data_IF_094827215340
#
_entry.id   IF_094827215340
#
_cell.length_a   1.000
_cell.length_b   1.000
_cell.length_c   1.000
_cell.angle_alpha   90.00
_cell.angle_beta   90.00
_cell.angle_gamma   90.00
#
_symmetry.space_group_name_H-M   'P 1'
#
loop_
_entity.id
_entity.type
_entity.pdbx_description
1 polymer ?
#
# COMPACT_ATOMS: atom_id res chain seq x y z
N UNK A 1 -30.29 -1.40 -1.71
CA UNK A 1 -28.91 -1.88 -2.21
C UNK A 1 -27.34 -2.11 -1.39
N UNK A 2 -27.00 -3.43 -1.34
CA UNK A 2 -25.78 -3.39 -0.41
C UNK A 2 -24.78 -2.64 -0.85
N UNK A 3 -24.25 -2.18 -0.10
CA UNK A 3 -22.80 -1.61 -0.41
C UNK A 3 -21.62 -2.47 -0.44
N UNK A 4 -21.14 -2.81 -1.80
CA UNK A 4 -20.38 -3.56 -2.02
C UNK A 4 -18.88 -2.60 -2.75
N UNK A 5 -17.80 -3.65 -2.79
CA UNK A 5 -16.61 -2.77 -3.17
C UNK A 5 -15.46 -4.41 -3.84
N UNK A 6 -15.17 -4.11 -5.14
CA UNK A 6 -14.57 -4.93 -5.57
C UNK A 6 -12.99 -4.43 -5.75
N UNK A 7 -12.15 -5.08 -4.89
CA UNK A 7 -10.87 -4.86 -4.71
C UNK A 7 -10.00 -4.97 -5.78
N UNK A 8 -8.64 -4.83 -5.91
CA UNK A 8 -7.54 -4.56 -6.67
C UNK A 8 -7.36 -6.29 -7.64
N UNK A 9 -7.72 -6.54 -6.66
CA UNK A 9 -7.51 -8.48 -6.67
C UNK A 9 -8.65 -8.85 -7.79
N UNK A 10 -9.92 -7.97 -7.50
CA UNK A 10 -11.13 -8.68 -8.47
C UNK A 10 -11.97 -9.58 -7.32
N UNK A 11 -12.10 -8.94 -5.98
CA UNK A 11 -12.56 -9.68 -5.25
C UNK A 11 -13.74 -9.11 -4.41
N UNK A 12 -15.01 -9.29 -4.61
CA UNK A 12 -16.37 -8.33 -3.87
C UNK A 12 -16.29 -9.04 -2.53
N UNK A 13 -16.23 -7.67 -2.24
CA UNK A 13 -16.38 -7.20 -0.93
C UNK A 13 -17.99 -6.66 0.01
N UNK A 14 -18.66 -6.87 0.89
CA UNK A 14 -19.88 -6.31 1.51
C UNK A 14 -19.45 -5.83 2.25
N UNK A 15 -20.51 -4.36 2.96
CA UNK A 15 -20.58 -4.07 4.20
C UNK A 15 -20.97 -4.95 4.96
N UNK A 16 -20.88 -5.29 6.13
CA UNK A 16 -21.95 -5.46 7.12
C UNK A 16 -22.07 -5.32 8.33
N UNK A 17 -22.96 -4.93 9.14
CA UNK A 17 -23.11 -4.38 10.41
C UNK A 17 -23.44 -5.68 11.78
N UNK A 18 -22.39 -5.88 12.39
CA UNK A 18 -22.76 -6.66 13.97
C UNK A 18 -22.98 -5.85 14.93
N UNK A 19 -22.88 -6.41 16.27
CA UNK A 19 -22.86 -5.70 17.04
C UNK A 19 -21.53 -6.11 18.10
N UNK A 20 -20.93 -5.15 18.32
CA UNK A 20 -20.12 -5.71 19.77
C UNK A 20 -20.52 -6.05 21.09
N UNK A 21 -19.77 -6.49 21.83
CA UNK A 21 -20.17 -6.80 22.92
C UNK A 21 -20.54 -5.45 24.08
N UNK A 22 -20.50 -4.74 23.95
CA UNK A 22 -21.29 -3.53 24.31
C UNK A 22 -22.56 -3.18 24.27
N UNK A 23 -22.64 -4.05 23.01
CA UNK A 23 -24.23 -3.25 21.92
C UNK A 23 -24.31 -2.28 21.27
N UNK A 24 -22.69 -1.72 21.25
CA UNK A 24 -22.56 -0.72 19.77
C UNK A 24 -22.56 -1.69 18.42
N UNK A 25 -22.95 -0.87 17.31
CA UNK A 25 -22.72 -0.94 15.82
C UNK A 25 -21.05 -1.69 15.69
N UNK A 26 -21.33 -2.54 15.09
CA UNK A 26 -20.20 -2.84 14.63
C UNK A 26 -19.59 -3.00 12.94
N UNK A 27 -18.42 -2.39 12.37
CA UNK A 27 -19.22 -2.22 10.82
C UNK A 27 -17.47 -3.30 10.15
N UNK A 28 -17.65 -4.23 9.75
CA UNK A 28 -16.85 -4.52 8.47
C UNK A 28 -17.55 -5.41 7.10
N UNK A 29 -15.93 -5.65 6.34
CA UNK A 29 -16.24 -5.71 5.01
C UNK A 29 -15.85 -7.29 5.02
N UNK A 30 -16.92 -8.23 4.47
CA UNK A 30 -16.79 -9.51 3.89
C UNK A 30 -17.16 -10.03 2.87
N UNK A 31 -16.67 -11.02 2.56
CA UNK A 31 -16.94 -11.74 0.55
C UNK A 31 -18.13 -12.46 1.16
N UNK A 32 -18.68 -12.44 2.14
CA UNK A 32 -20.18 -13.23 2.12
C UNK A 32 -20.97 -12.19 1.29
N UNK A 33 -21.87 -12.75 0.78
CA UNK A 33 -23.05 -11.91 0.23
C UNK A 33 -24.65 -11.75 0.98
N UNK A 34 -24.49 -12.73 2.16
CA UNK A 34 -25.35 -12.60 2.89
C UNK A 34 -25.70 -12.58 3.82
N UNK A 35 -26.22 -11.93 4.81
CA UNK A 35 -26.99 -11.53 6.01
C UNK A 35 -26.81 -10.16 6.73
N UNK A 36 -26.90 -9.42 7.82
CA UNK A 36 -26.77 -8.10 8.11
C UNK A 36 -25.80 -7.03 7.07
N UNK A 37 -26.35 -6.96 5.82
CA UNK A 37 -26.22 -6.06 5.18
C UNK A 37 -26.23 -4.42 5.08
N UNK A 38 -25.49 -3.92 4.98
CA UNK A 38 -25.32 -2.66 5.19
C UNK A 38 -25.88 -1.78 3.82
N UNK A 39 -26.87 -0.82 4.02
CA UNK A 39 -27.30 -0.44 2.60
C UNK A 39 -26.76 1.13 2.13
N UNK A 40 -26.46 2.13 3.37
CA UNK A 40 -26.09 2.92 3.56
C UNK A 40 -24.76 3.47 4.64
N UNK A 41 -23.76 4.26 3.75
CA UNK A 41 -22.05 4.87 4.40
C UNK A 41 -22.78 4.98 5.96
N UNK A 42 -22.18 4.51 6.89
CA UNK A 42 -22.38 5.48 7.94
C UNK A 42 -21.16 6.37 8.02
N UNK A 43 -21.89 7.73 8.44
CA UNK A 43 -21.67 9.04 8.67
C UNK A 43 -20.02 8.73 8.70
N UNK A 44 -19.32 9.59 8.04
CA UNK A 44 -17.68 10.32 8.61
C UNK A 44 -16.59 8.97 8.40
N UNK A 45 -17.53 7.74 7.58
CA UNK A 45 -16.64 6.62 7.67
C UNK A 45 -16.22 6.33 5.59
N UNK A 46 -15.56 6.23 5.59
CA UNK A 46 -15.09 5.61 3.63
C UNK A 46 -14.38 4.30 3.65
N UNK A 47 -15.09 3.89 2.49
CA UNK A 47 -13.93 2.27 2.02
C UNK A 47 -12.14 3.05 1.97
N UNK A 48 -11.50 1.69 2.57
CA UNK A 48 -10.43 1.45 2.72
C UNK A 48 -9.93 0.45 1.72
N UNK A 49 -9.38 0.18 0.85
CA UNK A 49 -8.28 -0.73 0.38
C UNK A 49 -7.03 -0.78 1.39
N UNK A 50 -6.22 -1.55 1.59
CA UNK A 50 -4.70 -1.97 2.13
C UNK A 50 -3.59 -2.12 0.93
N UNK A 51 -2.87 -2.12 1.02
CA UNK A 51 -1.55 -2.90 0.15
C UNK A 51 -1.44 -3.94 -0.13
N UNK A 52 -2.64 -4.71 0.35
CA UNK A 52 -2.59 -6.15 0.26
C UNK A 52 -4.08 -6.26 -0.52
N UNK A 53 -4.80 -5.30 -0.99
CA UNK A 53 -5.98 -5.72 -1.27
C UNK A 53 -7.37 -6.03 -0.20
N UNK A 54 -7.02 -5.80 0.86
CA UNK A 54 -8.25 -6.13 2.14
C UNK A 54 -8.73 -4.68 2.40
N UNK A 55 -10.10 -4.87 2.44
CA UNK A 55 -11.06 -3.73 2.55
C UNK A 55 -11.29 -3.94 3.85
N UNK A 56 -11.21 -2.40 4.35
CA UNK A 56 -12.00 -1.59 5.71
C UNK A 56 -13.04 -0.78 5.21
N UNK A 57 -13.81 -0.80 6.67
CA UNK A 57 -14.62 1.04 6.36
C UNK A 57 -13.37 1.37 7.94
N UNK A 58 -13.16 2.69 7.45
CA UNK A 58 -12.77 3.26 8.31
C UNK A 58 -12.93 4.60 8.24
N UNK A 59 -12.81 5.54 9.53
CA UNK A 59 -12.96 6.75 9.54
C UNK A 59 -12.30 7.62 8.08
N UNK A 60 -13.11 8.40 7.44
CA UNK A 60 -12.97 9.63 7.01
C UNK A 60 -11.15 10.04 7.72
N UNK A 61 -10.29 10.03 6.50
CA UNK A 61 -8.83 11.06 6.72
C UNK A 61 -8.99 11.93 6.35
N UNK A 62 -7.75 13.14 7.17
CA UNK A 62 -7.78 14.82 6.62
C UNK A 62 -6.25 14.13 5.36
N UNK A 63 -6.90 14.96 4.58
CA UNK A 63 -6.10 14.72 3.02
C UNK A 63 -4.68 15.83 3.17
N UNK A 64 -3.74 15.23 4.47
CA UNK A 64 -2.59 15.99 4.44
C UNK A 64 -1.59 15.70 3.32
N UNK A 65 -1.36 15.31 2.72
CA UNK A 65 -0.55 14.61 1.80
C UNK A 65 -1.30 14.90 0.42
N UNK A 66 -0.98 15.88 -0.51
CA UNK A 66 -1.20 16.17 -1.87
C UNK A 66 -1.42 15.08 -2.97
N UNK A 67 -2.20 14.71 -4.16
CA UNK A 67 -1.98 13.73 -5.39
C UNK A 67 -0.52 14.37 -5.68
N UNK A 68 -0.31 15.77 -5.99
CA UNK A 68 1.10 15.71 -6.47
C UNK A 68 2.44 15.26 -5.91
N UNK A 69 2.33 14.69 -4.57
CA UNK A 69 3.36 14.50 -3.35
C UNK A 69 3.31 12.61 -3.51
N UNK A 70 2.00 12.57 -3.67
CA UNK A 70 1.93 11.08 -4.20
C UNK A 70 2.17 10.61 -5.65
N UNK A 71 1.51 11.41 -6.98
CA UNK A 71 2.61 11.31 -7.91
C UNK A 71 3.81 11.41 -7.96
N UNK A 72 4.71 12.51 -6.83
CA UNK A 72 6.22 12.70 -7.38
C UNK A 72 7.05 11.36 -7.05
N UNK A 73 6.17 10.61 -5.92
CA UNK A 73 6.70 9.55 -5.41
C UNK A 73 6.84 8.14 -6.56
N UNK A 74 5.20 8.01 -7.49
CA UNK A 74 4.61 6.98 -8.20
C UNK A 74 5.85 7.43 -9.10
N UNK A 75 6.07 8.72 -9.77
CA UNK A 75 6.83 8.63 -10.60
C UNK A 75 8.36 9.00 -10.68
N UNK A 76 8.93 8.85 -9.26
CA UNK A 76 10.16 9.12 -8.95
C UNK A 76 10.45 7.09 -8.88
N UNK A 77 9.93 6.46 -8.50
CA UNK A 77 9.83 4.80 -8.37
C UNK A 77 9.70 4.47 -9.96
N UNK A 78 9.06 4.79 -10.82
CA UNK A 78 9.57 4.32 -12.45
C UNK A 78 10.55 4.87 -12.93
N UNK A 79 11.13 5.93 -12.62
CA UNK A 79 12.13 6.61 -13.42
C UNK A 79 13.58 6.17 -12.57
N UNK A 80 13.47 5.97 -11.72
CA UNK A 80 14.90 5.46 -10.64
C UNK A 80 14.90 4.15 -10.15
N UNK A 81 14.13 3.68 -10.60
CA UNK A 81 13.97 1.79 -9.42
C UNK A 81 13.48 1.09 -10.74
N UNK A 82 14.08 -0.18 -10.19
CA UNK A 82 14.07 -1.73 -10.98
C UNK A 82 12.48 -2.02 -10.59
N UNK A 83 11.89 -1.45 -9.88
CA UNK A 83 10.60 -2.52 -9.31
C UNK A 83 9.37 -2.41 -10.00
N UNK A 84 8.91 -3.58 -10.82
CA UNK A 84 7.68 -3.90 -11.32
C UNK A 84 6.70 -3.89 -10.56
N UNK A 85 6.53 -4.40 -9.62
CA UNK A 85 5.10 -4.28 -8.41
C UNK A 85 5.18 -3.88 -6.93
N UNK A 86 4.79 -3.07 -6.81
CA UNK A 86 5.11 -2.35 -5.57
C UNK A 86 3.15 -1.69 -5.36
N UNK A 87 3.55 -0.92 -3.97
CA UNK A 87 2.65 -0.61 -4.14
C UNK A 87 2.48 0.90 -3.08
N UNK A 88 1.58 2.03 -3.35
CA UNK A 88 1.94 3.31 -2.51
C UNK A 88 0.68 3.61 -1.27
N UNK A 89 0.69 3.56 -0.37
CA UNK A 89 -0.17 4.09 1.07
C UNK A 89 0.13 5.49 1.50
N UNK A 90 -1.19 6.12 1.69
CA UNK A 90 -0.96 7.31 2.25
C UNK A 90 -2.24 7.26 3.80
N UNK A 91 -1.30 7.53 4.82
CA UNK A 91 -1.93 7.57 6.23
C UNK A 91 -1.50 8.95 6.57
N UNK A 92 -2.30 9.57 7.04
CA UNK A 92 -1.88 10.98 7.39
C UNK A 92 -0.89 11.53 7.30
N UNK A 93 0.09 12.01 7.53
CA UNK A 93 1.59 12.80 7.03
C UNK A 93 2.85 11.64 6.57
N UNK A 94 2.00 10.45 6.69
CA UNK A 94 2.95 9.24 5.95
C UNK A 94 2.63 8.78 4.34
N UNK A 95 3.53 8.90 3.89
CA UNK A 95 3.49 8.24 2.15
C UNK A 95 4.51 6.88 2.38
N UNK A 96 3.77 5.31 2.37
CA UNK A 96 4.74 4.64 2.16
C UNK A 96 4.71 3.53 1.05
N UNK A 97 5.97 3.21 0.98
CA UNK A 97 6.14 2.42 -0.31
C UNK A 97 6.14 1.37 -0.12
N UNK A 98 5.43 0.44 -0.53
CA UNK A 98 5.63 -1.39 -0.33
C UNK A 98 6.10 -2.05 -1.57
N UNK A 99 6.55 -3.11 -1.34
CA UNK A 99 6.69 -3.83 -2.19
C UNK A 99 6.90 -5.25 -2.20
N UNK A 100 6.70 -5.54 -3.60
CA UNK A 100 6.05 -7.48 -3.51
C UNK A 100 7.02 -8.09 -2.75
N UNK A 101 6.70 -8.59 -2.11
CA UNK A 101 7.37 -10.23 -1.34
C UNK A 101 8.26 -11.10 -1.94
N UNK A 102 7.24 -11.38 -3.53
CA UNK A 102 7.20 -12.37 -4.43
C UNK A 102 7.88 -11.53 -5.30
N UNK A 103 8.86 -12.86 -6.27
CA UNK A 103 9.46 -12.21 -7.57
C UNK A 103 8.53 -12.93 -8.17
N UNK A 104 7.41 -11.97 -8.86
CA UNK A 104 6.71 -12.47 -10.29
C UNK A 104 7.19 -13.09 -11.29
N UNK A 105 8.53 -12.32 -11.68
CA UNK A 105 9.49 -12.78 -13.01
C UNK A 105 9.77 -14.39 -12.82
N UNK A 106 10.66 -14.37 -11.95
CA UNK A 106 11.07 -15.52 -11.74
C UNK A 106 9.91 -16.78 -11.19
N UNK A 107 8.95 -16.36 -10.36
CA UNK A 107 7.83 -17.43 -10.36
C UNK A 107 7.13 -17.68 -11.85
N UNK A 108 7.00 -16.73 -12.87
CA UNK A 108 6.01 -16.79 -13.80
C UNK A 108 7.51 -17.84 -14.81
N UNK A 109 8.77 -17.52 -14.85
CA UNK A 109 9.73 -18.23 -15.60
C UNK A 109 9.51 -20.06 -15.01
N UNK A 110 9.55 -20.17 -13.48
CA UNK A 110 9.14 -21.87 -13.24
C UNK A 110 8.35 -22.01 -13.60
N UNK A 111 6.92 -21.49 -14.34
CA UNK A 111 5.82 -22.10 -14.48
C UNK A 111 5.91 -22.67 -15.67
N UNK A 112 7.29 -22.66 -16.45
CA UNK A 112 7.19 -22.98 -17.91
C UNK A 112 5.92 -22.41 -19.00
N UNK A 113 5.98 -21.50 -18.87
CA UNK A 113 4.74 -20.52 -19.98
C UNK A 113 5.88 -20.43 -20.92
N UNK A 114 5.01 -21.45 -21.77
CA UNK A 114 5.71 -21.51 -23.29
C UNK A 114 5.72 -20.27 -24.28
N UNK A 115 4.78 -19.22 -23.90
CA UNK A 115 4.26 -18.96 -25.10
C UNK A 115 4.35 -16.70 -24.24
N UNK A 116 4.47 -15.76 -24.94
CA UNK A 116 4.80 -14.37 -24.61
C UNK A 116 3.02 -14.39 -23.76
N UNK A 117 1.95 -14.92 -24.78
CA UNK A 117 0.26 -14.17 -23.83
C UNK A 117 -0.02 -15.02 -22.61
N UNK A 118 0.56 -16.44 -22.55
CA UNK A 118 -0.01 -17.62 -21.10
C UNK A 118 1.15 -16.65 -20.24
N UNK A 119 2.39 -16.35 -20.95
CA UNK A 119 3.24 -15.44 -19.87
C UNK A 119 2.88 -14.51 -19.29
N UNK A 120 2.78 -13.24 -20.09
CA UNK A 120 1.54 -12.36 -20.14
C UNK A 120 0.11 -12.41 -18.27
N UNK A 121 -0.66 -13.62 -18.95
CA UNK A 121 -2.07 -13.99 -18.21
C UNK A 121 -1.51 -14.46 -17.19
N UNK A 122 -0.47 -15.42 -17.01
CA UNK A 122 0.38 -15.86 -15.85
C UNK A 122 0.44 -15.25 -14.93
N UNK A 123 1.79 -14.11 -15.60
CA UNK A 123 2.07 -12.90 -14.66
C UNK A 123 0.72 -12.51 -14.01
N UNK A 124 -0.36 -11.82 -14.92
CA UNK A 124 -1.33 -11.24 -14.46
C UNK A 124 -2.29 -11.86 -13.17
N UNK A 125 -2.34 -13.27 -13.14
CA UNK A 125 -2.76 -14.09 -12.22
C UNK A 125 -2.49 -14.12 -10.96
N UNK A 126 -0.63 -14.54 -10.70
CA UNK A 126 0.19 -14.36 -10.12
C UNK A 126 0.08 -12.55 -9.09
N UNK A 127 0.05 -11.72 -9.83
CA UNK A 127 -0.34 -10.49 -9.25
C UNK A 127 -1.75 -10.26 -8.49
N UNK A 128 -2.20 -11.17 -8.59
CA UNK A 128 -3.58 -11.68 -7.85
C UNK A 128 -3.17 -11.86 -6.29
N UNK A 129 -1.96 -13.07 -6.41
CA UNK A 129 -1.33 -13.40 -5.44
C UNK A 129 -0.38 -13.80 -3.98
N UNK A 130 0.29 -12.36 -4.97
CA UNK A 130 1.27 -11.68 -4.12
C UNK A 130 0.72 -10.71 -3.23
N UNK A 131 1.86 -10.87 -1.96
CA UNK A 131 1.77 -9.86 -1.10
C UNK A 131 2.53 -8.57 -0.66
N UNK A 132 2.47 -7.47 -0.35
CA UNK A 132 3.52 -6.33 -0.08
C UNK A 132 3.78 -6.29 1.46
N UNK A 133 5.04 -6.05 1.37
CA UNK A 133 6.28 -5.60 3.27
C UNK A 133 6.21 -4.10 2.55
N UNK A 134 6.31 -3.36 3.91
CA UNK A 134 6.56 -2.33 3.31
C UNK A 134 8.09 -1.91 3.63
N UNK A 135 8.34 -0.98 3.13
CA UNK A 135 9.84 -0.71 2.76
C UNK A 135 10.50 0.60 3.06
N UNK A 136 9.69 1.80 2.28
CA UNK A 136 10.33 3.02 2.55
C UNK A 136 8.83 3.84 2.49
N UNK A 137 9.44 4.99 3.80
CA UNK A 137 8.12 5.92 3.84
C UNK A 137 8.84 7.04 4.12
N UNK A 138 8.14 8.27 3.75
CA UNK A 138 8.25 9.62 3.56
C UNK A 138 6.75 10.08 4.80
N UNK A 139 8.20 10.99 5.52
CA UNK A 139 7.18 11.58 6.90
C UNK A 139 7.19 12.64 6.92
N UNK A 140 5.78 13.66 6.28
CA UNK A 140 5.59 15.01 6.34
C UNK A 140 6.03 15.12 7.86
N UNK A 141 6.91 16.39 8.01
CA UNK A 141 7.17 16.75 9.71
C UNK A 141 7.27 18.48 9.94
N UNK A 142 7.20 18.65 8.78
CA UNK A 142 6.95 20.55 8.81
C UNK A 142 5.92 20.75 7.79
N UNK A 143 4.72 21.00 7.92
CA UNK A 143 3.25 21.37 7.02
C UNK A 143 3.64 23.10 6.08
N UNK A 144 3.96 23.56 7.37
CA UNK A 144 4.41 24.93 6.55
C UNK A 144 5.45 25.28 5.46
N UNK A 145 6.64 24.50 6.17
CA UNK A 145 7.63 24.26 4.91
C UNK A 145 7.69 23.09 3.86
N UNK A 146 6.71 22.46 4.16
CA UNK A 146 6.64 20.86 3.65
C UNK A 146 7.77 20.10 3.42
N UNK A 147 8.55 19.78 4.89
CA UNK A 147 9.98 19.02 4.94
C UNK A 147 9.74 17.94 5.32
N UNK A 148 9.76 16.77 4.88
CA UNK A 148 10.06 15.58 4.87
C UNK A 148 11.46 14.78 5.56
N UNK A 149 11.15 13.78 5.99
CA UNK A 149 11.98 12.84 6.38
C UNK A 149 12.11 11.61 5.80
N UNK A 150 13.03 10.44 5.71
CA UNK A 150 12.88 9.53 4.80
C UNK A 150 13.21 8.14 5.95
N UNK A 151 12.19 7.48 6.30
CA UNK A 151 12.23 6.09 7.05
C UNK A 151 12.41 4.73 6.05
N UNK A 152 13.48 4.01 6.31
CA UNK A 152 13.27 2.14 6.01
C UNK A 152 13.08 1.77 6.76
N UNK A 153 12.66 0.50 6.71
CA UNK A 153 11.79 -0.90 7.53
C UNK A 153 13.04 -1.47 7.74
N UNK A 154 12.83 -1.55 9.24
CA UNK A 154 13.57 -2.81 9.82
C UNK A 154 13.64 -4.11 10.12
N UNK A 155 14.30 -5.15 9.66
CA UNK A 155 13.27 -6.58 9.62
C UNK A 155 13.88 -7.04 10.80
N UNK A 156 14.86 -6.28 12.11
CA UNK A 156 15.08 -6.94 13.04
C UNK A 156 14.05 -7.22 14.16
N UNK A 157 12.59 -6.65 14.14
CA UNK A 157 12.34 -6.60 15.30
C UNK A 157 12.68 -5.80 16.44
N UNK A 158 12.31 -4.72 16.40
CA UNK A 158 12.44 -3.67 17.27
C UNK A 158 11.49 -2.85 17.65
N UNK A 159 11.09 -2.27 18.86
CA UNK A 159 10.55 -1.43 19.04
C UNK A 159 9.45 -0.20 18.38
N UNK A 160 10.28 0.51 16.90
CA UNK A 160 10.13 0.66 15.89
C UNK A 160 10.69 0.28 14.96
N UNK A 161 10.10 -0.40 14.17
CA UNK A 161 10.44 -0.91 12.51
C UNK A 161 10.66 -0.18 11.86
N UNK A 162 11.74 1.06 12.36
CA UNK A 162 11.52 1.87 11.06
C UNK A 162 12.84 2.71 11.73
N UNK A 163 13.90 2.88 10.70
CA UNK A 163 15.24 3.71 10.72
C UNK A 163 14.98 4.87 10.15
N UNK A 164 15.27 6.21 10.39
CA UNK A 164 15.74 7.10 9.67
C UNK A 164 16.91 7.19 8.91
N UNK A 165 16.86 7.96 7.56
CA UNK A 165 17.78 7.50 7.17
C UNK A 165 18.10 8.91 5.90
N UNK A 166 19.87 9.28 5.86
CA UNK A 166 20.39 10.50 5.98
C UNK A 166 19.50 11.81 6.53
N UNK A 167 19.36 12.85 4.94
CA UNK A 167 18.71 14.21 5.69
C UNK A 167 17.00 14.51 5.41
N UNK A 168 16.77 15.16 6.08
CA UNK A 168 15.25 15.46 5.96
C UNK A 168 15.50 16.85 4.79
N UNK A 169 14.24 16.85 4.17
CA UNK A 169 13.85 18.02 2.84
C UNK A 169 13.35 18.24 2.02
N UNK A 170 13.39 18.02 0.81
CA UNK A 170 12.06 18.33 -0.04
C UNK A 170 11.21 16.89 -0.17
N UNK A 171 10.48 16.58 -0.43
CA UNK A 171 10.18 15.17 -0.86
C UNK A 171 10.66 14.99 -2.06
N UNK A 172 10.56 15.27 -3.17
CA UNK A 172 11.54 15.22 -4.71
C UNK A 172 12.96 14.77 -4.46
N UNK A 173 13.42 15.61 -3.72
CA UNK A 173 14.86 15.60 -3.51
C UNK A 173 15.39 14.09 -2.76
N UNK A 174 14.55 13.47 -1.77
CA UNK A 174 14.40 12.78 -1.03
C UNK A 174 14.26 11.13 -2.22
N UNK A 175 13.35 11.70 -2.58
CA UNK A 175 12.45 10.31 -4.03
C UNK A 175 13.84 10.29 -4.45
N UNK A 176 14.71 11.23 -5.16
CA UNK A 176 15.45 10.62 -6.26
C UNK A 176 16.64 10.14 -5.88
N UNK A 177 17.03 10.48 -4.30
CA UNK A 177 18.04 9.77 -3.73
C UNK A 177 17.75 8.46 -2.98
N UNK A 178 16.72 8.39 -2.92
CA UNK A 178 16.22 7.04 -1.93
C UNK A 178 15.48 5.89 -2.67
N UNK A 179 14.34 6.13 -3.51
CA UNK A 179 13.95 5.42 -4.27
C UNK A 179 14.41 4.55 -4.99
N UNK A 180 15.75 4.49 -5.81
CA UNK A 180 16.74 3.89 -6.48
C UNK A 180 17.05 2.70 -6.01
N UNK A 181 17.30 2.48 -4.07
CA UNK A 181 17.45 1.38 -3.37
C UNK A 181 16.47 0.35 -3.53
N UNK A 182 15.15 0.61 -3.62
CA UNK A 182 13.97 -0.36 -3.26
C UNK A 182 14.56 -1.13 -4.19
N UNK A 183 14.63 -2.68 -3.56
CA UNK A 183 14.76 -4.23 -4.68
C UNK A 183 15.67 -4.69 -4.52
N UNK A 184 17.45 -3.26 -3.92
CA UNK A 184 18.67 -3.63 -4.36
C UNK A 184 19.60 -4.11 -2.89
N UNK A 185 19.98 -4.43 -3.00
CA UNK A 185 20.86 -4.89 -1.25
C UNK A 185 21.42 -3.23 -0.98
N UNK A 186 21.99 -2.65 -1.82
CA UNK A 186 21.75 -1.07 -1.39
C UNK A 186 20.80 -0.66 0.01
N UNK A 187 20.15 -1.33 -0.46
CA UNK A 187 18.57 -0.39 0.56
C UNK A 187 19.24 -0.79 2.13
N UNK A 188 19.46 -2.16 2.40
CA UNK A 188 19.86 -2.39 3.80
C UNK A 188 21.00 -1.79 4.28
N UNK A 189 21.89 -1.27 3.70
CA UNK A 189 23.34 -0.33 4.14
C UNK A 189 23.00 1.69 3.91
N UNK A 190 21.24 2.08 3.86
CA UNK A 190 21.35 3.11 3.97
C UNK A 190 20.89 3.55 5.65
N UNK A 191 21.28 4.46 5.93
CA UNK A 191 21.66 4.47 7.35
C UNK A 191 21.49 6.57 7.87
#
# INVERSE_FOLDING_TARGET
MPIKYENRKGQTYYLYQGITKTGKPKYFFSMKSEGNLVETMPDGYEIYENPNAQVFLRKVQPKIITDEERANVEEGIKKFSSLQDYQIDIKQEIITVYTADQDVNLLSELLNFSGRNEMREGKTKLRLSISYSPMLRFVLIDRAQRTFLTQRYCFLGRIDDWIEIGKQGKLQGLVENYVKHLGQESFFELH
#
